data_IF_315395838393
#
_entry.id   IF_315395838393
#
_cell.length_a   1.000
_cell.length_b   1.000
_cell.length_c   1.000
_cell.angle_alpha   90.00
_cell.angle_beta   90.00
_cell.angle_gamma   90.00
#
_symmetry.space_group_name_H-M   'P 1'
#
loop_
_entity.id
_entity.type
_entity.pdbx_description
1 polymer ?
#
# COMPACT_ATOMS: atom_id res chain seq x y z
N UNK A 1 8.53 10.20 17.27
CA UNK A 1 7.49 10.81 15.49
C UNK A 1 6.30 10.85 15.88
N UNK A 2 6.07 12.29 15.42
CA UNK A 2 4.42 12.37 16.05
C UNK A 2 3.78 11.96 14.69
N UNK A 3 3.04 11.13 15.15
CA UNK A 3 2.09 10.43 14.06
C UNK A 3 0.68 11.11 14.64
N UNK A 4 0.80 12.04 14.00
CA UNK A 4 -1.17 12.21 13.77
C UNK A 4 -1.43 11.07 12.90
N UNK A 5 -2.80 11.28 14.06
CA UNK A 5 -3.84 10.21 13.34
C UNK A 5 -4.79 10.31 12.36
N UNK A 6 -3.93 10.31 10.80
CA UNK A 6 -3.66 10.02 9.42
C UNK A 6 -4.40 9.13 9.45
N UNK A 7 -5.75 9.31 9.23
CA UNK A 7 -7.01 7.72 8.55
C UNK A 7 -5.88 7.12 8.13
N UNK A 8 -5.03 5.81 8.30
CA UNK A 8 -4.64 5.23 7.63
C UNK A 8 -5.05 4.46 6.68
N UNK A 9 -4.73 4.30 4.94
CA UNK A 9 -5.29 3.15 4.36
C UNK A 9 -4.87 1.79 4.88
N UNK A 10 -5.79 1.03 4.36
CA UNK A 10 -5.67 -0.53 4.61
C UNK A 10 -4.07 -1.11 3.73
N UNK A 11 -3.72 -0.57 2.62
CA UNK A 11 -2.29 -0.69 2.39
C UNK A 11 -1.39 0.33 2.92
N UNK A 12 -1.27 1.01 3.95
CA UNK A 12 -0.35 1.86 5.15
C UNK A 12 -0.44 1.10 6.37
N UNK A 13 -1.83 0.38 6.64
CA UNK A 13 -1.38 -0.44 7.94
C UNK A 13 -0.86 -2.05 7.78
N UNK A 14 -0.72 -2.07 6.40
CA UNK A 14 -0.49 -3.57 5.94
C UNK A 14 0.98 -3.00 5.92
N UNK A 15 1.76 -1.97 5.36
CA UNK A 15 2.99 -1.78 5.46
C UNK A 15 3.67 -1.76 6.96
N UNK A 16 3.07 -1.02 7.76
CA UNK A 16 3.31 -1.02 8.89
C UNK A 16 3.70 -2.27 9.53
N UNK A 17 2.57 -3.11 9.33
CA UNK A 17 2.21 -4.52 10.12
C UNK A 17 3.47 -5.47 9.39
N UNK A 18 3.69 -5.53 8.52
CA UNK A 18 4.84 -5.90 7.98
C UNK A 18 6.47 -5.40 8.38
N UNK A 19 6.55 -4.22 8.67
CA UNK A 19 7.34 -3.50 9.02
C UNK A 19 8.51 -3.39 7.66
N UNK A 20 7.48 -2.62 6.91
CA UNK A 20 7.67 -2.30 5.65
C UNK A 20 7.37 -0.69 5.68
N UNK A 21 8.30 0.00 4.92
CA UNK A 21 8.07 1.79 4.18
C UNK A 21 8.18 1.98 2.71
N UNK A 22 7.39 3.03 2.53
CA UNK A 22 6.75 3.89 1.11
C UNK A 22 8.11 3.21 0.58
N UNK A 23 9.36 3.58 1.00
CA UNK A 23 10.85 3.44 -0.09
C UNK A 23 10.67 1.87 0.06
N UNK A 24 10.16 1.13 0.24
CA UNK A 24 10.71 -0.53 -0.19
C UNK A 24 9.24 -0.78 -1.05
N UNK A 25 8.41 -0.07 -0.91
CA UNK A 25 7.49 -0.73 -1.91
C UNK A 25 7.49 0.11 -3.13
N UNK A 26 8.13 2.00 -3.29
CA UNK A 26 8.98 1.83 -4.09
C UNK A 26 9.80 1.17 -5.10
N UNK A 27 11.03 0.96 -4.45
CA UNK A 27 11.72 -0.40 -5.16
C UNK A 27 11.50 -1.46 -5.29
N UNK A 28 10.38 -1.86 -4.80
CA UNK A 28 10.51 -3.69 -5.35
C UNK A 28 8.96 -3.46 -6.33
N UNK A 29 8.06 -2.49 -6.34
CA UNK A 29 6.64 -2.32 -7.46
C UNK A 29 7.26 -1.31 -8.48
N UNK A 30 8.15 -0.40 -8.69
CA UNK A 30 8.39 0.48 -9.44
C UNK A 30 7.66 2.13 -9.81
N UNK A 31 6.75 1.80 -9.16
CA UNK A 31 5.94 3.23 -8.96
C UNK A 31 6.54 4.26 -8.24
N UNK A 32 5.76 5.85 -8.29
CA UNK A 32 6.27 6.43 -7.76
C UNK A 32 6.09 6.82 -6.53
N UNK A 33 7.16 7.85 -5.43
CA UNK A 33 7.18 7.42 -4.03
C UNK A 33 5.85 8.16 -3.69
N UNK A 34 5.85 9.51 -4.49
CA UNK A 34 4.60 10.25 -3.96
C UNK A 34 2.91 9.49 -3.67
N UNK A 35 2.96 8.83 -4.93
CA UNK A 35 1.59 7.74 -5.53
C UNK A 35 1.42 6.74 -4.24
N UNK A 36 2.27 6.02 -3.98
CA UNK A 36 2.61 5.43 -2.77
C UNK A 36 1.95 6.02 -1.20
N UNK A 37 2.49 7.22 -1.07
CA UNK A 37 2.55 7.99 -0.04
C UNK A 37 0.83 8.48 -0.01
N UNK A 38 0.54 8.69 -1.11
CA UNK A 38 -0.89 9.21 -0.92
C UNK A 38 -1.62 7.57 -0.92
N UNK A 39 -1.76 6.44 -1.48
CA UNK A 39 -2.16 5.21 -0.99
C UNK A 39 -2.19 5.10 0.29
N UNK A 40 -1.41 5.14 0.44
CA UNK A 40 -1.19 4.40 1.99
C UNK A 40 -1.34 5.21 3.24
N UNK A 41 -1.66 6.90 2.70
CA UNK A 41 -2.69 7.85 3.72
C UNK A 41 -3.89 8.25 3.62
N UNK A 42 -4.19 7.35 2.10
CA UNK A 42 -5.85 8.02 2.31
C UNK A 42 -6.75 6.93 1.97
N UNK A 43 -7.50 6.42 2.91
CA UNK A 43 -8.37 5.50 2.89
C UNK A 43 -9.15 5.52 1.41
N UNK A 44 -9.56 6.64 0.97
CA UNK A 44 -10.69 6.62 -0.16
C UNK A 44 -9.97 7.16 -1.51
N UNK A 45 -8.90 6.95 -1.57
CA UNK A 45 -7.75 6.46 -2.75
C UNK A 45 -7.90 5.39 -3.21
N UNK A 46 -8.84 5.17 -4.11
CA UNK A 46 -8.41 3.87 -5.29
C UNK A 46 -7.52 4.19 -6.31
N UNK A 47 -6.62 3.11 -6.27
CA UNK A 47 -5.68 3.33 -7.42
C UNK A 47 -6.42 2.45 -9.02
N UNK A 48 -5.13 2.27 -10.24
CA UNK A 48 -5.36 1.93 -11.09
C UNK A 48 -5.59 0.80 -10.73
N UNK A 49 -6.38 0.14 -11.63
CA UNK A 49 -5.72 -1.92 -11.92
C UNK A 49 -4.74 -2.07 -12.06
N UNK A 50 -3.66 -1.34 -12.99
CA UNK A 50 -2.43 -1.63 -13.29
C UNK A 50 -1.22 -1.02 -12.22
N UNK A 51 -1.80 -0.44 -11.31
CA UNK A 51 -1.15 0.16 -9.80
C UNK A 51 -1.04 -1.23 -8.57
N UNK A 52 -2.85 -1.57 -8.80
CA UNK A 52 -3.63 -2.59 -8.12
C UNK A 52 -2.44 -3.54 -8.19
N UNK A 53 -2.39 -4.01 -9.67
CA UNK A 53 -0.87 -5.35 -10.03
C UNK A 53 0.15 -5.07 -9.33
N UNK A 54 0.82 -3.88 -9.68
CA UNK A 54 2.36 -3.61 -9.05
C UNK A 54 2.46 -3.85 -8.01
N UNK A 55 1.58 -3.00 -6.77
CA UNK A 55 1.56 -3.44 -5.38
C UNK A 55 1.18 -4.48 -5.26
N UNK A 56 -0.16 -5.39 -5.83
CA UNK A 56 -0.32 -6.37 -5.25
C UNK A 56 1.20 -7.41 -5.79
N UNK A 57 1.45 -7.76 -6.87
CA UNK A 57 3.20 -8.82 -6.88
C UNK A 57 3.99 -8.34 -5.95
N UNK A 58 4.39 -6.79 -5.54
CA UNK A 58 5.40 -6.92 -4.63
C UNK A 58 4.92 -6.98 -2.91
N UNK A 59 3.70 -6.58 -2.71
CA UNK A 59 3.13 -7.29 -1.44
C UNK A 59 3.08 -9.35 -1.41
N UNK A 60 2.80 -9.92 -2.51
CA UNK A 60 2.96 -10.59 -2.21
C UNK A 60 4.35 -11.72 -2.38
N UNK A 61 5.07 -10.94 -1.99
CA UNK A 61 6.90 -11.10 -1.95
C UNK A 61 7.03 -11.72 -0.65
N UNK A 62 6.06 -10.90 0.15
CA UNK A 62 6.33 -10.77 1.48
C UNK A 62 4.80 -11.76 2.45
N UNK A 63 3.60 -11.73 1.48
CA UNK A 63 2.67 -11.91 2.09
C UNK A 63 1.88 -13.08 1.14
N UNK A 64 2.47 -14.22 0.32
CA UNK A 64 1.84 -14.20 -0.45
C UNK A 64 0.47 -14.71 -0.51
N UNK A 65 -0.86 -14.80 0.79
CA UNK A 65 -1.74 -14.95 0.71
C UNK A 65 -3.03 -13.76 0.71
N UNK A 66 -1.86 -12.57 0.32
CA UNK A 66 -2.88 -11.48 0.45
C UNK A 66 -3.24 -11.14 -0.38
N UNK A 67 -4.93 -10.90 -0.69
CA UNK A 67 -6.22 -10.51 -1.46
C UNK A 67 -5.69 -8.70 -1.52
N UNK A 68 -6.56 -8.21 -2.86
CA UNK A 68 -6.95 -7.05 -2.99
C UNK A 68 -7.89 -6.39 -1.94
N UNK A 69 -8.63 -7.24 -1.48
CA UNK A 69 -9.78 -7.01 -0.21
C UNK A 69 -8.89 -6.09 0.64
N UNK A 70 -7.92 -7.19 1.18
CA UNK A 70 -6.63 -6.42 2.44
C UNK A 70 -6.25 -5.64 1.94
N UNK A 71 -5.96 -4.86 1.14
CA UNK A 71 -5.40 -3.65 0.94
C UNK A 71 -6.35 -2.36 0.09
N UNK A 72 -7.30 -2.70 -0.61
CA UNK A 72 -8.70 -1.97 -0.82
C UNK A 72 -9.97 -2.29 -0.37
N UNK A 73 -10.62 -1.57 0.10
CA UNK A 73 -12.30 -1.78 -0.26
C UNK A 73 -12.52 -1.49 -2.02
N UNK A 74 -12.63 -2.66 -2.71
CA UNK A 74 -13.13 -3.06 -3.75
C UNK A 74 -14.90 -3.74 -3.66
N UNK A 75 -15.21 -1.51 -4.22
CA UNK A 75 -16.93 -2.31 -4.40
C UNK A 75 -17.23 -1.99 -5.58
#
# INVERSE_FOLDING_TARGET
MNRVEQKRSKLGIWLERHNRDTDWLTRTSGLERKMIEELASNPRKSPRMITIRKILSAVKRVDPTIKVSDLWDMN
#
